data_IF_365893723659
#
_entry.id   IF_365893723659
#
_cell.length_a   1.000
_cell.length_b   1.000
_cell.length_c   1.000
_cell.angle_alpha   90.00
_cell.angle_beta   90.00
_cell.angle_gamma   90.00
#
_symmetry.space_group_name_H-M   'P 1'
#
loop_
_entity.id
_entity.type
_entity.pdbx_description
1 polymer ?
#
# COMPACT_ATOMS: atom_id res chain seq x y z
N UNK A 1 -20.59 -6.14 -11.69
CA UNK A 1 -19.88 -7.45 -10.50
C UNK A 1 -19.07 -6.92 -9.67
N UNK A 2 -19.01 -7.38 -8.75
CA UNK A 2 -17.31 -6.86 -8.06
C UNK A 2 -16.45 -7.89 -8.64
N UNK A 3 -15.25 -7.42 -8.71
CA UNK A 3 -14.13 -7.95 -9.25
C UNK A 3 -14.00 -9.25 -8.10
N UNK A 4 -13.41 -10.48 -8.24
CA UNK A 4 -12.89 -11.57 -7.33
C UNK A 4 -12.14 -11.42 -6.42
N UNK A 5 -11.37 -10.13 -6.47
CA UNK A 5 -10.58 -9.44 -5.41
C UNK A 5 -11.15 -8.76 -4.64
N UNK A 6 -11.92 -8.52 -4.58
CA UNK A 6 -12.97 -7.61 -4.01
C UNK A 6 -13.74 -8.12 -2.91
N UNK A 7 -13.83 -7.88 -1.54
CA UNK A 7 -14.58 -8.02 -0.42
C UNK A 7 -15.23 -6.67 0.11
N UNK A 8 -16.85 -6.95 0.31
CA UNK A 8 -17.50 -6.14 0.86
C UNK A 8 -17.31 -6.61 2.40
N UNK A 9 -16.77 -5.63 3.14
CA UNK A 9 -17.17 -5.12 4.44
C UNK A 9 -18.53 -4.97 5.18
N UNK A 10 -19.26 -5.32 5.71
CA UNK A 10 -20.51 -4.71 6.55
C UNK A 10 -19.09 -3.90 7.50
N UNK A 11 -19.67 -2.28 8.09
CA UNK A 11 -18.72 -1.95 8.99
C UNK A 11 -19.02 -2.63 10.26
N UNK A 12 -17.72 -3.18 10.70
CA UNK A 12 -17.59 -3.78 11.91
C UNK A 12 -16.21 -4.84 11.63
N UNK A 13 -16.25 -6.11 11.66
CA UNK A 13 -15.18 -7.03 11.33
C UNK A 13 -15.14 -7.98 10.20
N UNK A 14 -14.12 -8.04 9.37
CA UNK A 14 -14.27 -8.95 8.65
C UNK A 14 -12.84 -9.62 8.36
N UNK A 15 -13.05 -11.06 9.26
CA UNK A 15 -12.30 -12.47 8.91
C UNK A 15 -12.44 -12.95 7.92
N UNK A 16 -11.05 -12.71 7.26
CA UNK A 16 -10.66 -13.37 5.80
C UNK A 16 -10.91 -15.16 5.97
N UNK A 17 -11.73 -15.21 4.90
CA UNK A 17 -12.01 -16.77 5.09
C UNK A 17 -10.94 -17.46 4.09
N UNK A 18 -10.77 -19.00 4.32
CA UNK A 18 -10.20 -19.89 3.16
C UNK A 18 -9.91 -19.41 1.51
N UNK A 19 -11.58 -18.91 0.98
CA UNK A 19 -12.04 -18.71 -0.14
C UNK A 19 -11.33 -16.58 -0.45
N UNK A 20 -10.74 -16.03 0.54
CA UNK A 20 -10.47 -14.93 0.62
C UNK A 20 -9.05 -14.97 0.32
N UNK A 21 -8.38 -15.80 1.58
CA UNK A 21 -6.67 -16.41 1.08
C UNK A 21 -6.38 -17.05 -0.28
N UNK A 22 -7.61 -18.09 -0.71
CA UNK A 22 -6.91 -18.34 -2.19
C UNK A 22 -7.19 -17.78 -3.63
N UNK A 23 -8.18 -16.20 -3.21
CA UNK A 23 -7.81 -15.15 -4.09
C UNK A 23 -6.75 -14.37 -3.76
N UNK A 24 -6.42 -14.10 -2.54
CA UNK A 24 -5.02 -13.38 -2.26
C UNK A 24 -3.81 -14.09 -2.86
N UNK A 25 -3.71 -15.35 -2.54
CA UNK A 25 -2.66 -16.10 -3.23
C UNK A 25 -2.42 -15.91 -4.84
N UNK A 26 -3.84 -15.96 -5.60
CA UNK A 26 -3.72 -16.06 -6.90
C UNK A 26 -3.67 -15.07 -7.52
N UNK A 27 -4.52 -13.84 -6.63
CA UNK A 27 -4.03 -12.69 -7.26
C UNK A 27 -2.91 -11.67 -6.66
N UNK A 28 -2.51 -11.54 -5.80
CA UNK A 28 -1.31 -11.00 -4.94
C UNK A 28 -2.15 -10.05 -3.81
N UNK A 29 -3.49 -9.78 -3.95
CA UNK A 29 -4.24 -8.53 -3.20
C UNK A 29 -5.63 -9.05 -3.21
N UNK A 30 -6.17 -8.62 -1.97
CA UNK A 30 -7.70 -8.16 -1.99
C UNK A 30 -7.76 -7.04 -1.08
N UNK A 31 -9.11 -6.31 -2.03
CA UNK A 31 -9.03 -4.81 -1.68
C UNK A 31 -10.69 -5.02 -0.73
N UNK A 32 -10.83 -4.82 0.41
CA UNK A 32 -11.83 -4.59 1.33
C UNK A 32 -12.26 -3.28 1.25
N UNK A 33 -13.53 -3.05 1.06
CA UNK A 33 -14.30 -1.79 1.23
C UNK A 33 -14.62 -1.32 2.82
N UNK A 34 -14.92 -0.16 2.81
CA UNK A 34 -15.04 0.15 4.45
C UNK A 34 -14.48 -0.41 5.73
N UNK A 35 -13.48 -0.76 5.29
CA UNK A 35 -12.41 -1.75 6.61
C UNK A 35 -12.74 -0.89 7.61
N UNK A 36 -12.56 0.23 7.77
CA UNK A 36 -12.42 1.39 8.37
C UNK A 36 -13.76 2.51 8.19
N UNK A 37 -14.43 2.73 9.51
CA UNK A 37 -15.59 3.52 9.31
C UNK A 37 -14.88 5.12 8.98
N UNK A 38 -15.89 5.58 8.57
CA UNK A 38 -15.62 7.28 8.39
C UNK A 38 -15.44 7.86 9.41
N UNK A 39 -15.90 7.76 10.73
CA UNK A 39 -15.60 8.27 11.50
C UNK A 39 -14.37 8.07 12.65
N UNK A 40 -13.69 7.17 12.24
CA UNK A 40 -11.99 6.46 12.51
C UNK A 40 -11.17 7.11 11.43
N UNK A 41 -11.62 7.46 10.44
CA UNK A 41 -11.18 7.32 9.25
C UNK A 41 -10.55 9.36 9.68
N UNK A 42 -11.79 10.03 9.73
CA UNK A 42 -11.97 11.47 10.16
C UNK A 42 -11.11 11.53 11.32
N UNK A 43 -10.89 10.89 12.14
CA UNK A 43 -9.96 11.22 13.51
C UNK A 43 -8.90 11.26 13.04
N UNK A 44 -8.00 10.34 12.19
CA UNK A 44 -7.21 9.57 11.68
C UNK A 44 -6.55 10.55 11.15
N UNK A 45 -7.35 11.64 10.04
CA UNK A 45 -7.43 12.53 9.37
C UNK A 45 -6.85 13.80 10.15
N UNK A 46 -7.82 14.20 10.78
CA UNK A 46 -7.73 15.63 11.88
C UNK A 46 -6.29 15.86 12.44
N UNK A 47 -5.97 14.14 13.41
CA UNK A 47 -4.74 13.87 13.63
C UNK A 47 -3.36 14.24 13.33
N UNK A 48 -3.38 13.73 12.08
CA UNK A 48 -2.55 13.93 10.53
C UNK A 48 -2.18 15.01 10.41
N UNK A 49 -3.49 16.00 10.20
CA UNK A 49 -3.42 17.56 9.60
C UNK A 49 -2.72 18.03 10.64
N UNK A 50 -2.89 17.37 12.28
CA UNK A 50 -2.27 18.74 13.43
C UNK A 50 -0.76 17.94 13.86
N UNK A 51 -0.78 17.04 13.76
CA UNK A 51 0.21 16.21 14.33
C UNK A 51 1.61 15.52 13.70
N UNK A 52 1.66 15.95 12.21
CA UNK A 52 2.35 15.81 11.58
C UNK A 52 3.58 17.21 11.77
N UNK A 53 4.90 17.63 12.04
CA UNK A 53 5.52 18.44 12.19
C UNK A 53 6.74 18.27 10.73
N UNK A 54 7.06 19.18 10.10
CA UNK A 54 7.72 19.83 8.96
C UNK A 54 8.93 18.67 8.47
N UNK A 55 9.47 19.01 10.22
CA UNK A 55 10.77 18.22 10.38
C UNK A 55 10.83 16.56 10.27
N UNK A 56 9.80 16.18 10.49
CA UNK A 56 9.31 14.59 10.45
C UNK A 56 8.74 13.85 9.13
N UNK A 57 9.00 14.80 8.43
CA UNK A 57 8.57 14.41 6.56
C UNK A 57 9.73 14.39 6.01
N UNK A 58 10.10 13.14 5.15
CA UNK A 58 10.71 12.87 4.27
C UNK A 58 10.37 13.37 2.79
N UNK A 59 11.00 14.47 2.08
CA UNK A 59 10.64 14.40 0.81
C UNK A 59 11.21 13.18 -0.17
N UNK A 60 10.23 12.45 -1.08
CA UNK A 60 10.92 12.04 -2.48
C UNK A 60 10.35 12.25 -3.78
N UNK A 61 11.39 12.31 -4.70
CA UNK A 61 11.43 13.25 -5.81
C UNK A 61 11.48 11.99 -6.80
N UNK A 62 10.05 11.92 -7.53
CA UNK A 62 10.12 11.20 -9.07
C UNK A 62 10.62 11.44 -10.02
N UNK A 63 10.67 10.62 -11.11
CA UNK A 63 12.07 11.01 -11.84
C UNK A 63 11.76 12.35 -13.22
N UNK A 64 10.18 12.91 -12.77
CA UNK A 64 9.74 14.18 -13.29
C UNK A 64 10.13 15.41 -12.48
N UNK A 65 10.70 15.30 -11.43
CA UNK A 65 10.86 15.86 -10.28
C UNK A 65 9.79 16.53 -9.16
N UNK A 66 8.53 15.55 -9.46
CA UNK A 66 7.83 15.76 -8.55
C UNK A 66 7.35 15.38 -7.11
N UNK A 67 7.27 16.11 -6.33
CA UNK A 67 7.46 15.75 -4.81
C UNK A 67 6.24 15.10 -4.02
N UNK A 68 6.79 13.77 -3.51
CA UNK A 68 5.70 13.30 -2.45
C UNK A 68 6.59 13.28 -1.25
N UNK A 69 5.25 13.93 -0.06
CA UNK A 69 6.37 13.35 1.66
C UNK A 69 5.71 12.34 2.12
N UNK A 70 6.32 11.87 2.97
CA UNK A 70 6.25 10.75 3.58
C UNK A 70 6.73 10.84 5.09
N UNK A 71 6.21 10.35 6.10
CA UNK A 71 6.48 10.10 7.31
C UNK A 71 6.02 8.99 7.18
N UNK A 72 7.68 7.63 8.05
CA UNK A 72 7.54 6.84 8.75
C UNK A 72 7.91 6.73 10.41
N UNK A 73 7.42 5.06 10.74
CA UNK A 73 7.23 4.58 12.07
C UNK A 73 7.96 3.12 11.86
N UNK A 74 9.03 3.12 12.17
CA UNK A 74 9.73 2.06 12.49
C UNK A 74 9.10 0.85 13.71
N UNK A 75 8.34 1.51 14.50
CA UNK A 75 7.25 1.09 15.88
C UNK A 75 5.72 1.51 15.99
N UNK A 76 5.12 1.17 15.76
CA UNK A 76 4.08 1.17 16.37
C UNK A 76 4.05 2.12 18.14
N UNK A 77 4.14 3.12 17.78
CA UNK A 77 3.50 3.78 19.23
C UNK A 77 2.42 3.94 19.87
N UNK A 78 2.26 4.50 21.06
CA UNK A 78 0.78 4.48 21.77
C UNK A 78 -0.27 5.91 21.56
N UNK A 79 0.34 5.86 20.13
CA UNK A 79 -0.61 6.51 19.28
C UNK A 79 -1.89 6.39 18.20
N UNK A 80 -2.58 7.22 17.63
CA UNK A 80 -3.62 6.83 16.63
C UNK A 80 -3.07 5.95 15.15
N UNK A 81 -1.56 5.84 15.35
CA UNK A 81 -0.94 5.53 13.96
C UNK A 81 -0.77 3.78 13.96
N UNK A 82 -0.20 3.70 15.71
CA UNK A 82 -0.34 2.57 16.28
C UNK A 82 -1.27 1.90 16.81
N UNK A 83 -2.46 2.67 16.71
CA UNK A 83 -3.16 2.21 17.14
C UNK A 83 -4.33 1.36 15.88
N UNK A 84 -3.74 2.01 14.35
CA UNK A 84 -4.27 1.53 13.48
C UNK A 84 -3.37 0.67 13.02
N UNK A 85 -2.18 0.66 13.30
CA UNK A 85 -1.20 -0.66 12.76
C UNK A 85 -1.48 -2.01 13.32
N UNK A 86 -2.33 -1.63 14.25
CA UNK A 86 -2.51 -2.90 15.93
C UNK A 86 -3.68 -3.58 15.66
N UNK A 87 -4.46 -2.70 14.77
CA UNK A 87 -6.15 -3.18 14.81
C UNK A 87 -6.42 -4.15 14.48
N UNK A 88 -7.43 -5.00 15.11
CA UNK A 88 -7.66 -6.81 15.29
C UNK A 88 -8.05 -7.05 13.46
N UNK A 89 -8.53 -5.99 12.92
CA UNK A 89 -8.94 -5.83 11.49
C UNK A 89 -8.30 -6.38 10.61
N UNK A 90 -6.63 -5.58 10.91
CA UNK A 90 -5.27 -5.37 9.94
C UNK A 90 -4.82 -7.15 10.34
N UNK A 91 -4.63 -6.79 12.03
CA UNK A 91 -3.77 -7.78 12.34
C UNK A 91 -3.91 -9.37 12.36
N UNK A 92 -5.34 -10.03 12.70
CA UNK A 92 -6.07 -11.21 12.41
C UNK A 92 -5.88 -11.57 10.77
N UNK A 93 -6.14 -10.33 9.96
CA UNK A 93 -6.39 -10.54 8.46
C UNK A 93 -4.71 -10.92 7.81
N UNK A 94 -3.74 -10.05 8.23
CA UNK A 94 -2.52 -10.30 7.97
C UNK A 94 -1.47 -11.72 8.32
N UNK A 95 -2.58 -12.37 9.38
CA UNK A 95 -1.90 -13.42 10.54
C UNK A 95 -2.83 -14.82 9.26
N UNK A 96 -3.93 -14.56 9.06
CA UNK A 96 -4.63 -15.57 8.00
C UNK A 96 -3.75 -15.50 6.81
N UNK A 97 -3.56 -14.41 5.83
CA UNK A 97 -2.69 -14.33 4.90
C UNK A 97 -1.08 -14.19 4.91
N UNK A 98 -0.42 -14.46 5.72
CA UNK A 98 0.47 -14.91 5.92
C UNK A 98 1.06 -16.12 7.02
N UNK A 99 0.00 -16.73 7.06
CA UNK A 99 -0.26 -18.22 7.71
C UNK A 99 0.70 -18.11 9.12
N UNK A 100 0.62 -17.31 9.51
CA UNK A 100 1.48 -17.73 11.63
C UNK A 100 1.21 -16.19 11.96
N UNK A 101 1.88 -15.96 13.04
CA UNK A 101 2.17 -14.76 13.98
C UNK A 101 2.72 -13.71 13.07
N UNK A 102 2.58 -12.08 13.13
CA UNK A 102 3.26 -11.37 12.64
C UNK A 102 3.71 -10.20 13.27
N UNK A 103 4.37 -9.33 12.87
CA UNK A 103 4.95 -8.20 13.74
C UNK A 103 4.59 -7.00 12.64
N UNK A 104 4.71 -6.16 13.13
CA UNK A 104 4.89 -4.39 12.33
C UNK A 104 6.21 -4.61 11.73
N UNK A 105 6.75 -4.42 10.75
CA UNK A 105 8.00 -4.07 10.21
C UNK A 105 8.35 -2.79 10.21
N UNK A 106 7.44 -2.20 9.54
CA UNK A 106 7.42 -0.50 9.42
C UNK A 106 6.05 0.06 9.26
N UNK A 107 5.63 1.14 9.54
CA UNK A 107 4.32 1.87 8.92
C UNK A 107 4.70 2.88 8.05
N UNK A 108 4.04 3.75 7.51
CA UNK A 108 4.37 4.88 6.44
C UNK A 108 3.06 5.58 6.63
N UNK A 109 2.74 6.93 6.31
CA UNK A 109 2.14 7.57 5.62
C UNK A 109 2.43 8.13 4.02
N UNK A 110 2.11 8.24 3.40
CA UNK A 110 2.03 8.87 2.38
C UNK A 110 1.10 9.67 1.83
N UNK A 111 1.57 10.98 1.69
CA UNK A 111 0.32 12.27 1.43
C UNK A 111 1.13 13.17 -0.37
N UNK A 112 0.48 12.64 -1.00
CA UNK A 112 0.41 13.46 -2.04
C UNK A 112 -0.87 14.70 -2.67
N UNK A 113 -0.09 15.91 -2.34
CA UNK A 113 -0.18 16.99 -2.52
C UNK A 113 -1.28 17.32 -3.96
N UNK A 114 -1.87 17.89 -3.94
CA UNK A 114 -2.82 18.50 -5.31
C UNK A 114 -1.76 18.80 -6.02
N UNK A 115 -1.84 18.33 -7.34
CA UNK A 115 -1.04 18.74 -8.65
C UNK A 115 -0.12 19.11 -8.57
N UNK A 116 0.89 18.55 -7.35
CA UNK A 116 2.39 18.45 -6.73
C UNK A 116 2.92 16.93 -6.40
N UNK A 117 1.85 16.25 -5.60
CA UNK A 117 2.43 14.70 -5.60
C UNK A 117 3.06 13.94 -6.51
N UNK A 118 4.13 13.70 -6.29
CA UNK A 118 4.78 12.64 -7.37
C UNK A 118 4.06 11.23 -7.56
N UNK A 119 5.01 11.01 -8.52
CA UNK A 119 4.90 9.54 -8.70
C UNK A 119 5.48 8.81 -7.59
N UNK A 120 5.08 7.45 -7.48
CA UNK A 120 6.22 6.06 -7.00
C UNK A 120 6.00 4.97 -7.85
N UNK A 121 7.38 4.91 -8.25
CA UNK A 121 7.98 4.01 -9.89
C UNK A 121 7.81 2.64 -9.03
N UNK A 122 7.39 1.93 -9.99
CA UNK A 122 6.95 0.27 -10.32
C UNK A 122 8.46 -0.46 -9.20
N UNK A 123 8.10 -0.77 -8.21
CA UNK A 123 8.63 -1.82 -7.23
C UNK A 123 7.89 -2.78 -6.69
N UNK A 124 8.78 -3.73 -6.03
CA UNK A 124 8.12 -4.63 -4.76
C UNK A 124 8.81 -4.51 -3.52
N UNK A 125 7.96 -4.26 -2.27
CA UNK A 125 8.57 -4.35 -1.20
C UNK A 125 9.84 -5.32 -0.35
N UNK A 126 8.99 -6.48 -0.75
CA UNK A 126 10.31 -7.28 -0.84
C UNK A 126 11.46 -7.31 -1.84
N UNK A 127 11.17 -6.65 -2.39
CA UNK A 127 12.67 -6.59 -3.36
C UNK A 127 13.72 -5.79 -2.85
N UNK A 128 13.67 -4.66 -2.33
CA UNK A 128 14.62 -4.00 -1.26
C UNK A 128 14.46 -4.52 -0.07
N UNK A 129 13.32 -4.77 0.76
CA UNK A 129 13.62 -5.46 2.20
C UNK A 129 14.40 -6.50 2.34
N UNK A 130 14.64 -7.48 1.12
CA UNK A 130 15.60 -8.30 1.31
C UNK A 130 16.67 -7.74 1.87
N UNK A 131 17.34 -7.03 1.01
CA UNK A 131 18.79 -6.03 1.18
C UNK A 131 18.99 -5.50 2.66
N UNK A 132 17.72 -5.50 3.56
CA UNK A 132 17.78 -5.02 4.70
C UNK A 132 17.68 -5.98 6.13
N UNK A 133 17.36 -7.61 5.43
CA UNK A 133 17.16 -8.78 6.71
C UNK A 133 15.93 -9.41 6.05
N UNK A 134 15.01 -9.47 5.43
CA UNK A 134 13.86 -9.93 5.26
C UNK A 134 14.49 -10.92 4.20
N UNK A 135 14.66 -12.29 4.82
CA UNK A 135 15.32 -13.37 4.21
C UNK A 135 14.47 -14.23 3.40
N UNK A 136 13.00 -14.50 3.73
CA UNK A 136 12.18 -14.62 3.37
C UNK A 136 10.75 -13.87 2.82
N UNK A 137 10.00 -14.02 1.67
CA UNK A 137 9.37 -12.82 1.01
C UNK A 137 7.80 -13.42 1.69
N UNK A 138 7.53 -14.03 3.04
CA UNK A 138 6.66 -14.12 3.98
C UNK A 138 6.50 -12.46 4.63
N UNK A 139 5.86 -11.30 3.55
CA UNK A 139 5.51 -10.47 3.87
C UNK A 139 4.87 -9.61 3.61
N UNK A 140 3.47 -9.02 3.80
CA UNK A 140 2.10 -8.70 2.56
C UNK A 140 2.37 -7.28 3.64
N UNK A 141 1.59 -6.32 2.77
CA UNK A 141 1.13 -4.34 3.15
C UNK A 141 -0.64 -4.55 3.11
N UNK A 142 -0.59 -3.42 4.02
CA UNK A 142 -2.23 -2.78 3.90
C UNK A 142 -2.32 -1.40 4.42
N UNK A 143 -2.59 -1.26 3.12
CA UNK A 143 -2.93 0.45 2.69
C UNK A 143 -4.15 0.75 2.73
N UNK A 144 -4.09 1.76 3.84
CA UNK A 144 -5.55 2.64 4.52
C UNK A 144 -5.74 3.70 3.17
N UNK A 145 -6.71 3.69 2.84
CA UNK A 145 -7.45 4.82 2.34
C UNK A 145 -7.53 5.97 2.93
N UNK A 146 -7.24 7.45 3.73
CA UNK A 146 -7.46 8.31 4.34
C UNK A 146 -7.97 9.25 3.62
N UNK A 147 -7.99 9.40 2.16
CA UNK A 147 -8.52 9.87 1.31
C UNK A 147 -9.26 9.48 -0.04
N UNK A 148 -10.03 9.84 -0.26
CA UNK A 148 -10.34 9.03 -1.46
C UNK A 148 -9.63 8.92 -2.93
N UNK A 149 -8.81 7.67 -3.23
CA UNK A 149 -7.64 7.19 -4.34
C UNK A 149 -8.16 7.17 -5.35
N UNK A 150 -7.92 7.64 -6.73
CA UNK A 150 -8.60 7.68 -7.86
C UNK A 150 -7.66 7.73 -8.85
N UNK A 151 -7.71 7.15 -9.98
CA UNK A 151 -6.76 7.34 -10.93
C UNK A 151 -6.01 8.92 -11.30
N UNK A 152 -6.60 9.98 -11.53
CA UNK A 152 -6.67 11.52 -11.81
C UNK A 152 -5.79 11.88 -10.05
N UNK A 153 -5.83 11.06 -8.74
CA UNK A 153 -4.94 11.76 -8.00
C UNK A 153 -3.97 10.81 -8.16
N UNK A 154 -3.71 9.68 -8.53
CA UNK A 154 -2.32 8.47 -8.27
C UNK A 154 -2.95 7.78 -7.34
N UNK A 155 -4.21 6.99 -7.57
CA UNK A 155 -4.19 5.85 -6.92
C UNK A 155 -3.25 4.40 -7.45
N UNK A 156 -3.24 3.71 -5.93
CA UNK A 156 -2.27 2.92 -6.65
C UNK A 156 -2.44 1.52 -7.49
N UNK A 157 -1.57 1.07 -8.81
CA UNK A 157 -1.63 0.23 -9.53
C UNK A 157 -0.79 -0.77 -9.46
N UNK A 158 -1.77 -1.79 -9.61
CA UNK A 158 -0.66 -3.01 -9.11
C UNK A 158 -0.72 -4.00 -10.46
N UNK A 159 -0.18 -4.76 -10.70
CA UNK A 159 0.00 -5.97 -11.76
C UNK A 159 -0.27 -7.38 -11.30
N UNK A 160 -1.62 -7.58 -11.22
CA UNK A 160 -2.45 -8.50 -10.71
C UNK A 160 -1.30 -9.60 -11.23
N UNK A 161 -1.02 -10.78 -9.82
CA UNK A 161 -0.53 -11.89 -10.12
C UNK A 161 0.93 -11.81 -10.54
N UNK A 162 1.69 -10.91 -10.33
CA UNK A 162 3.07 -10.36 -11.10
C UNK A 162 3.67 -10.93 -9.44
N UNK A 163 3.49 -10.91 -8.14
CA UNK A 163 3.95 -11.72 -7.02
C UNK A 163 4.85 -13.25 -7.07
N UNK A 164 3.59 -13.93 -8.27
CA UNK A 164 4.69 -15.20 -8.75
C UNK A 164 5.92 -15.00 -9.56
N UNK A 165 6.31 -13.84 -9.98
CA UNK A 165 7.75 -13.78 -10.87
C UNK A 165 8.63 -13.68 -9.64
N UNK A 166 8.59 -14.21 -8.48
CA UNK A 166 9.23 -13.65 -7.26
C UNK A 166 10.16 -12.46 -7.30
N UNK A 167 11.53 -12.30 -6.74
CA UNK A 167 12.09 -11.16 -6.13
C UNK A 167 12.45 -10.75 -7.66
N UNK A 168 12.30 -9.14 -7.98
CA UNK A 168 13.19 -8.77 -9.16
C UNK A 168 14.17 -7.89 -8.19
N UNK A 169 15.22 -7.54 -8.84
CA UNK A 169 16.35 -6.46 -8.19
C UNK A 169 15.56 -5.37 -8.59
N UNK A 170 16.12 -4.58 -7.80
CA UNK A 170 15.73 -2.90 -7.52
C UNK A 170 17.37 -2.36 -7.32
N UNK A 171 16.90 -1.30 -8.14
CA UNK A 171 17.95 -0.46 -8.03
C UNK A 171 17.51 1.44 -7.21
N UNK A 172 18.03 1.98 -7.14
CA UNK A 172 18.09 3.17 -6.38
C UNK A 172 18.04 4.54 -7.78
N UNK A 173 16.83 5.14 -7.84
CA UNK A 173 17.04 6.04 -8.95
C UNK A 173 16.28 7.14 -8.31
N UNK A 174 16.93 8.55 -8.57
CA UNK A 174 17.34 9.52 -7.50
C UNK A 174 17.08 9.00 -5.75
N UNK A 175 15.45 9.54 -5.65
CA UNK A 175 15.09 8.73 -3.96
C UNK A 175 14.13 8.01 -3.66
N UNK A 176 14.15 7.47 -4.89
CA UNK A 176 13.29 6.03 -4.87
C UNK A 176 13.83 4.77 -4.95
N UNK A 177 13.35 4.01 -4.74
CA UNK A 177 14.03 1.94 -5.30
C UNK A 177 13.11 1.80 -5.99
N UNK A 178 13.48 1.59 -6.98
CA UNK A 178 13.22 1.27 -8.43
C UNK A 178 13.07 -0.11 -8.68
N UNK A 179 12.39 -0.81 -9.00
CA UNK A 179 12.85 -2.19 -9.85
C UNK A 179 13.29 -2.48 -11.16
N UNK A 180 13.62 -3.56 -11.36
CA UNK A 180 14.62 -3.35 -12.92
C UNK A 180 13.53 -3.13 -13.84
N UNK A 181 14.23 -1.51 -14.84
CA UNK A 181 12.97 -1.36 -15.83
C UNK A 181 12.51 -2.46 -16.75
N UNK A 182 13.66 -3.33 -17.04
CA UNK A 182 13.34 -4.30 -18.36
C UNK A 182 12.62 -5.25 -17.89
N UNK A 183 12.47 -5.48 -16.35
CA UNK A 183 11.68 -6.80 -15.90
C UNK A 183 10.19 -6.24 -15.62
N UNK A 184 10.31 -4.85 -15.16
CA UNK A 184 8.44 -4.13 -15.18
C UNK A 184 8.41 -4.06 -16.78
N UNK A 185 8.58 -4.07 -17.66
CA UNK A 185 8.18 -3.64 -18.92
C UNK A 185 8.19 -5.08 -19.61
N UNK A 186 8.56 -6.34 -19.25
CA UNK A 186 8.19 -7.46 -19.59
C UNK A 186 6.88 -8.12 -18.96
N UNK A 187 7.33 -7.34 -17.52
CA UNK A 187 5.72 -7.96 -16.81
C UNK A 187 4.63 -7.05 -17.23
N UNK A 188 4.53 -5.74 -17.41
CA UNK A 188 4.15 -4.88 -17.95
C UNK A 188 3.14 -5.47 -19.19
N UNK A 189 3.49 -6.72 -19.94
CA UNK A 189 3.11 -7.22 -21.44
C UNK A 189 2.60 -8.51 -21.11
N UNK A 190 2.36 -8.99 -20.06
CA UNK A 190 2.05 -10.29 -19.37
C UNK A 190 0.89 -10.21 -18.42
N UNK A 191 1.12 -9.26 -17.37
CA UNK A 191 0.45 -9.13 -16.64
C UNK A 191 -1.32 -8.06 -16.36
N UNK A 192 -1.69 -8.01 -15.83
CA UNK A 192 -3.12 -7.37 -16.01
C UNK A 192 -2.76 -6.53 -15.11
N UNK A 193 -3.14 -5.14 -15.62
CA UNK A 193 -2.62 -3.73 -15.02
C UNK A 193 -4.09 -3.20 -14.34
N UNK A 194 -3.83 -2.97 -13.01
CA UNK A 194 -5.13 -2.39 -12.28
C UNK A 194 -5.19 -1.44 -11.57
N UNK A 195 -5.81 -0.20 -11.53
CA UNK A 195 -5.70 0.82 -10.80
C UNK A 195 -6.99 0.46 -9.44
N UNK A 196 -6.16 0.88 -8.51
CA UNK A 196 -6.87 0.29 -7.49
C UNK A 196 -7.44 1.79 -6.47
N UNK A 197 -9.03 2.29 -7.15
CA UNK A 197 -9.50 3.39 -6.61
C UNK A 197 -10.24 3.12 -5.40
N UNK A 198 -9.83 3.48 -4.48
CA UNK A 198 -10.59 3.78 -2.97
C UNK A 198 -11.26 4.67 -2.34
N UNK A 199 -12.32 4.31 -1.63
CA UNK A 199 -12.85 5.37 -1.04
C UNK A 199 -12.19 5.41 0.58
N UNK A 200 -12.59 6.35 1.30
CA UNK A 200 -12.35 6.86 2.66
C UNK A 200 -12.61 5.59 3.68
N UNK A 201 -11.34 4.72 4.05
CA UNK A 201 -12.01 3.76 5.18
C UNK A 201 -11.45 2.31 4.39
N UNK A 202 -11.48 2.10 2.94
CA UNK A 202 -11.09 0.95 2.06
C UNK A 202 -9.74 0.39 1.92
N UNK A 203 -9.50 -0.39 2.54
CA UNK A 203 -8.10 -1.55 2.66
C UNK A 203 -8.01 -2.28 1.72
N UNK A 204 -6.52 -2.14 1.19
CA UNK A 204 -5.78 -3.12 0.43
C UNK A 204 -4.58 -3.83 1.36
N UNK A 205 -4.97 -5.38 0.91
CA UNK A 205 -3.73 -6.02 1.69
C UNK A 205 -3.32 -6.85 -0.15
N UNK A 206 -1.84 -6.61 0.33
CA UNK A 206 -1.01 -6.32 -0.56
C UNK A 206 0.23 -7.83 -0.12
N UNK A 207 0.69 -8.66 -1.68
CA UNK A 207 1.58 -9.31 -1.27
C UNK A 207 3.32 -8.39 -1.26
N UNK A 208 3.86 -8.95 -0.77
CA UNK A 208 5.04 -8.19 -1.08
C UNK A 208 6.22 -8.37 -2.01
N UNK A 209 6.08 -9.54 -2.96
CA UNK A 209 6.64 -8.96 -4.07
C UNK A 209 4.98 -9.28 -5.12
N UNK A 210 4.64 -8.15 -5.21
CA UNK A 210 3.44 -7.91 -6.09
C UNK A 210 4.07 -6.26 -6.42
N UNK A 211 4.49 -6.13 -8.02
CA UNK A 211 4.36 -5.08 -8.76
C UNK A 211 3.55 -3.74 -8.36
N UNK A 212 3.87 -2.71 -7.91
CA UNK A 212 2.99 -1.99 -8.03
C UNK A 212 3.60 -0.40 -8.29
N UNK A 213 3.11 0.97 -8.30
CA UNK A 213 3.37 1.92 -8.85
C UNK A 213 2.13 2.65 -8.29
N UNK A 214 2.55 3.73 -8.39
CA UNK A 214 1.18 5.04 -8.50
C UNK A 214 1.88 6.00 -9.32
N UNK A 215 0.83 6.78 -10.12
CA UNK A 215 1.03 8.03 -10.97
C UNK A 215 1.13 9.32 -10.09
N UNK A 216 1.30 10.34 -10.75
CA UNK A 216 1.59 11.86 -9.76
C UNK A 216 0.05 12.10 -9.32
N UNK A 217 -0.10 12.82 -8.47
CA UNK A 217 -1.83 13.69 -8.66
C UNK A 217 -1.75 14.56 -9.27
N UNK A 218 -2.72 14.71 -10.31
CA UNK A 218 -2.90 15.84 -11.16
C UNK A 218 -4.31 16.26 -10.79
N UNK A 219 -4.91 15.67 -9.95
CA UNK A 219 -6.06 16.38 -9.33
C UNK A 219 -6.08 17.32 -7.98
N UNK A 220 -7.27 18.58 -8.13
CA UNK A 220 -7.29 19.61 -7.40
C UNK A 220 -7.58 18.86 -6.07
N UNK A 221 -7.12 17.89 -5.45
CA UNK A 221 -7.57 17.42 -4.09
C UNK A 221 -6.33 16.10 -3.86
N UNK A 222 -5.97 16.42 -2.52
CA UNK A 222 -5.09 15.52 -2.23
C UNK A 222 -5.69 13.61 -2.36
#
# INVERSE_FOLDING_TARGET
MLKSSEVISDPGFVLFSDGNKKTYDESGFILVRSLFSQAEIQKLKALAEEGIRPEEVMIKSDQSGNLTKLKMWDKPNDDIYGMFSRNERVVNNMEILLGGSIYVYSAKMILKNAQEGGAWEWHQDYGYWYNYGCLLPTMASCSIAIDKATKLNGCMQVLRNSHHVGRINHDRINDQTVADAERVRECLKRFELEHIEMSEGDALFFNGNILHASDSNQSEFN
#
